data_IF_458300982009
#
_entry.id   IF_458300982009
#
_cell.length_a   1.000
_cell.length_b   1.000
_cell.length_c   1.000
_cell.angle_alpha   90.00
_cell.angle_beta   90.00
_cell.angle_gamma   90.00
#
_symmetry.space_group_name_H-M   'P 1'
#
loop_
_entity.id
_entity.type
_entity.pdbx_description
1 polymer ?
#
# COMPACT_ATOMS: atom_id res chain seq x y z
N UNK A 1 -21.39 -29.94 15.04
CA UNK A 1 -19.86 -30.31 13.95
C UNK A 1 -19.12 -29.00 14.88
N UNK A 2 -18.30 -28.90 14.77
CA UNK A 2 -17.26 -27.70 15.17
C UNK A 2 -16.76 -27.00 14.13
N UNK A 3 -17.11 -26.08 13.62
CA UNK A 3 -16.70 -25.38 12.32
C UNK A 3 -14.90 -25.29 12.83
N UNK A 4 -14.39 -26.23 11.70
CA UNK A 4 -13.09 -25.67 11.98
C UNK A 4 -12.30 -23.82 11.47
N UNK A 5 -12.21 -23.76 12.00
CA UNK A 5 -11.61 -21.86 12.19
C UNK A 5 -10.35 -22.22 11.07
N UNK A 6 -10.21 -21.38 10.35
CA UNK A 6 -9.17 -21.96 9.14
C UNK A 6 -8.70 -20.79 9.78
N UNK A 7 -7.00 -20.69 9.70
CA UNK A 7 -6.39 -19.29 10.46
C UNK A 7 -4.79 -19.75 9.28
N UNK A 8 -4.70 -18.27 9.02
CA UNK A 8 -3.19 -18.26 8.65
C UNK A 8 -1.91 -18.29 9.50
N UNK A 9 -0.64 -18.19 9.19
CA UNK A 9 0.31 -17.88 10.38
C UNK A 9 0.71 -16.78 9.02
N UNK A 10 0.79 -15.79 10.28
CA UNK A 10 1.13 -14.23 10.37
C UNK A 10 2.60 -14.21 10.08
N UNK A 11 2.67 -13.64 8.62
CA UNK A 11 4.03 -13.09 8.72
C UNK A 11 4.46 -11.19 8.60
N UNK A 12 5.36 -10.97 7.78
CA UNK A 12 5.50 -9.59 7.57
C UNK A 12 4.66 -8.64 6.93
N UNK A 13 3.76 -9.28 5.56
CA UNK A 13 3.32 -8.60 4.73
C UNK A 13 3.87 -7.07 4.03
N UNK A 14 3.36 -6.21 3.54
CA UNK A 14 3.95 -5.32 3.87
C UNK A 14 5.07 -4.80 4.16
N UNK A 15 5.30 -5.10 5.17
CA UNK A 15 6.89 -4.86 5.98
C UNK A 15 7.94 -5.57 5.15
N UNK A 16 7.69 -6.20 4.59
CA UNK A 16 8.58 -7.02 4.07
C UNK A 16 9.34 -7.02 2.63
N UNK A 17 8.75 -5.78 2.07
CA UNK A 17 9.22 -4.76 0.66
C UNK A 17 10.51 -4.92 1.11
N UNK A 18 11.54 -4.76 -0.13
CA UNK A 18 13.18 -4.50 -0.04
C UNK A 18 13.07 -2.90 0.35
N UNK A 19 14.34 -2.34 0.95
CA UNK A 19 14.40 -0.90 1.08
C UNK A 19 15.01 -0.11 0.13
N UNK A 20 14.16 0.77 -0.07
CA UNK A 20 14.21 2.00 -1.29
C UNK A 20 15.88 2.16 -1.70
N UNK A 21 16.44 2.33 -0.73
CA UNK A 21 18.09 2.54 -1.04
C UNK A 21 18.86 1.42 -1.98
N UNK A 22 18.66 -0.03 -0.91
CA UNK A 22 18.80 -1.02 -1.93
C UNK A 22 18.32 -1.39 -2.95
N UNK A 23 17.00 -0.97 -3.18
CA UNK A 23 16.76 -1.54 -4.19
C UNK A 23 17.15 -0.53 -5.56
N UNK A 24 16.97 0.95 -5.24
CA UNK A 24 17.39 1.93 -6.55
C UNK A 24 19.17 1.77 -6.75
N UNK A 25 20.07 0.97 -5.90
CA UNK A 25 21.03 0.71 -6.03
C UNK A 25 20.84 -0.37 -7.36
N UNK A 26 20.44 -1.51 -7.11
CA UNK A 26 20.21 -2.71 -8.29
C UNK A 26 19.71 -2.04 -9.63
N UNK A 27 18.57 -1.41 -9.56
CA UNK A 27 17.82 -0.91 -10.79
C UNK A 27 19.00 0.02 -11.72
N UNK A 28 20.17 0.96 -11.03
CA UNK A 28 20.53 1.89 -11.63
C UNK A 28 21.33 1.18 -12.77
N UNK A 29 21.58 -0.37 -12.70
CA UNK A 29 22.65 -1.25 -12.99
C UNK A 29 20.95 -1.77 -14.44
N UNK A 30 20.14 -1.63 -14.32
CA UNK A 30 19.09 -2.05 -15.11
C UNK A 30 18.86 -1.10 -16.26
N UNK A 31 19.49 -1.42 -17.52
CA UNK A 31 19.16 -1.00 -18.60
C UNK A 31 18.09 -1.75 -19.74
N UNK A 32 16.90 -0.80 -19.34
CA UNK A 32 15.78 -1.48 -19.93
C UNK A 32 16.10 -1.01 -21.61
N UNK A 33 14.95 -1.61 -22.32
CA UNK A 33 14.65 -1.13 -23.72
C UNK A 33 13.53 -0.19 -23.57
N UNK A 34 13.72 0.81 -24.26
CA UNK A 34 13.16 2.36 -24.32
C UNK A 34 12.21 2.26 -25.26
N UNK A 35 11.09 2.61 -24.50
CA UNK A 35 9.86 2.64 -25.48
C UNK A 35 9.19 4.35 -25.51
N UNK A 36 8.94 4.79 -26.13
CA UNK A 36 8.71 6.47 -26.00
C UNK A 36 6.89 6.67 -25.69
N UNK A 37 6.33 5.46 -25.64
CA UNK A 37 5.35 4.91 -25.08
C UNK A 37 5.08 4.82 -23.82
N UNK A 38 6.20 4.51 -23.47
CA UNK A 38 6.14 4.56 -21.96
C UNK A 38 6.50 5.62 -21.02
N UNK A 39 5.45 6.26 -20.80
CA UNK A 39 5.47 8.02 -20.16
C UNK A 39 5.73 7.99 -18.84
N UNK A 40 5.78 6.81 -17.70
CA UNK A 40 5.56 6.81 -16.36
C UNK A 40 6.34 5.60 -16.26
N UNK A 41 7.17 5.40 -15.99
CA UNK A 41 8.11 4.13 -15.31
C UNK A 41 9.07 4.21 -13.69
N UNK A 42 9.87 2.96 -13.73
CA UNK A 42 10.41 2.88 -12.57
C UNK A 42 11.33 4.38 -12.12
N UNK A 43 11.73 5.01 -12.93
CA UNK A 43 13.21 5.89 -12.82
C UNK A 43 12.28 7.28 -12.17
N UNK A 44 11.11 7.53 -12.15
CA UNK A 44 9.98 8.47 -11.38
C UNK A 44 9.81 8.30 -9.67
N UNK A 45 9.84 6.74 -9.72
CA UNK A 45 9.45 6.71 -8.04
C UNK A 45 7.44 5.97 -8.00
N UNK A 46 6.86 6.83 -9.45
CA UNK A 46 5.81 6.61 -10.12
C UNK A 46 5.25 5.11 -9.13
N UNK A 47 3.79 5.19 -8.36
CA UNK A 47 2.83 3.80 -7.77
C UNK A 47 2.89 3.23 -8.88
N UNK A 48 2.71 3.00 -10.45
CA UNK A 48 2.61 2.77 -11.27
C UNK A 48 3.29 2.62 -12.75
N UNK A 49 3.18 1.70 -13.66
CA UNK A 49 4.00 2.15 -15.15
C UNK A 49 2.98 2.37 -15.76
N UNK A 50 3.14 3.20 -16.69
CA UNK A 50 2.19 4.61 -17.58
C UNK A 50 2.63 3.68 -18.86
N UNK A 51 1.48 3.43 -19.93
CA UNK A 51 1.72 3.32 -21.59
C UNK A 51 0.85 3.90 -22.53
N UNK A 52 1.67 4.88 -23.01
CA UNK A 52 0.25 5.28 -23.94
C UNK A 52 -0.01 4.69 -25.14
N UNK A 53 -2.01 4.31 -25.18
CA UNK A 53 -1.91 3.77 -26.38
C UNK A 53 -2.31 4.30 -27.75
N UNK A 54 -2.78 5.56 -27.61
CA UNK A 54 -3.49 6.62 -28.09
C UNK A 54 -2.60 8.22 -27.35
N UNK A 55 -3.01 9.21 -28.49
CA UNK A 55 -3.31 10.41 -27.84
C UNK A 55 -4.53 10.85 -27.00
N UNK A 56 -5.13 9.85 -26.90
CA UNK A 56 -6.69 10.30 -25.60
C UNK A 56 -6.38 9.27 -24.16
N UNK A 57 -5.48 8.05 -24.56
CA UNK A 57 -5.96 6.98 -23.57
C UNK A 57 -4.23 6.66 -23.11
N UNK A 58 -3.87 6.05 -22.16
CA UNK A 58 -3.09 5.58 -21.63
C UNK A 58 -3.63 4.35 -20.80
N UNK A 59 -2.67 3.19 -20.51
CA UNK A 59 -2.87 1.43 -19.88
C UNK A 59 -1.82 2.37 -18.65
N UNK A 60 -2.36 2.19 -17.72
CA UNK A 60 -1.64 2.00 -16.78
C UNK A 60 -1.79 0.97 -15.69
N UNK A 61 -0.52 0.34 -15.45
CA UNK A 61 -0.29 -1.58 -14.77
C UNK A 61 0.33 -0.85 -13.56
N UNK A 62 0.40 -1.74 -12.44
CA UNK A 62 0.87 -1.86 -11.03
C UNK A 62 0.62 -3.70 -10.71
N UNK A 63 1.82 -4.10 -9.81
CA UNK A 63 1.55 -5.39 -9.51
C UNK A 63 2.10 -5.10 -7.89
N UNK A 64 1.37 -6.10 -7.20
CA UNK A 64 2.07 -5.72 -5.85
C UNK A 64 1.45 -7.22 -5.11
N UNK A 65 2.29 -7.98 -4.77
CA UNK A 65 1.94 -8.97 -4.00
C UNK A 65 2.90 -8.90 -2.86
N UNK A 66 2.44 -9.86 -1.54
CA UNK A 66 3.29 -9.72 -0.13
C UNK A 66 2.56 -11.45 0.56
N UNK A 67 3.06 -11.84 1.64
CA UNK A 67 2.90 -12.68 2.58
C UNK A 67 1.84 -12.33 3.45
N UNK A 68 1.15 -13.12 4.05
CA UNK A 68 -0.14 -13.26 5.29
C UNK A 68 0.48 -11.91 6.24
N UNK A 69 -0.37 -11.40 6.44
CA UNK A 69 -0.45 -10.28 7.27
C UNK A 69 -1.61 -10.33 8.60
N UNK A 70 -2.12 -10.89 8.04
CA UNK A 70 -3.56 -10.93 9.10
C UNK A 70 -3.93 -12.65 9.20
N UNK A 71 -4.07 -13.25 10.22
CA UNK A 71 -5.06 -14.64 10.59
C UNK A 71 -6.34 -15.10 9.45
N UNK A 72 -7.03 -14.34 9.28
CA UNK A 72 -8.61 -14.82 8.80
C UNK A 72 -7.68 -14.82 6.99
N UNK A 73 -8.31 -15.82 6.31
CA UNK A 73 -7.64 -15.97 4.56
C UNK A 73 -8.80 -14.76 3.80
N UNK A 74 -10.04 -14.65 4.32
CA UNK A 74 -10.70 -13.85 3.61
C UNK A 74 -10.54 -12.15 3.64
N UNK A 75 -9.95 -11.65 4.88
CA UNK A 75 -9.50 -10.44 5.32
C UNK A 75 -7.97 -10.43 4.68
N UNK A 76 -7.28 -11.75 4.79
CA UNK A 76 -5.99 -11.04 4.01
C UNK A 76 -6.51 -10.94 2.19
N UNK A 77 -7.33 -12.07 1.65
CA UNK A 77 -7.55 -11.74 0.30
C UNK A 77 -7.96 -10.22 0.17
N UNK A 78 -8.56 -9.65 0.84
CA UNK A 78 -9.51 -8.50 0.93
C UNK A 78 -8.72 -7.02 0.69
N UNK A 79 -7.62 -7.27 1.69
CA UNK A 79 -6.33 -6.46 1.92
C UNK A 79 -5.48 -6.22 0.89
N UNK A 80 -5.17 -7.24 0.37
CA UNK A 80 -4.31 -7.77 -0.76
C UNK A 80 -4.71 -7.42 -1.98
N UNK A 81 -5.94 -7.29 -2.32
CA UNK A 81 -6.71 -6.76 -3.65
C UNK A 81 -6.92 -5.53 -3.20
N UNK A 82 -7.80 -4.97 -2.44
CA UNK A 82 -7.43 -3.23 -1.99
C UNK A 82 -5.89 -2.60 -2.29
N UNK A 83 -5.02 -3.15 -1.68
CA UNK A 83 -3.55 -2.78 -2.03
C UNK A 83 -3.08 -2.47 -3.44
N UNK A 84 -3.28 -3.82 -4.22
CA UNK A 84 -3.09 -4.11 -5.66
C UNK A 84 -3.43 -2.87 -6.21
N UNK A 85 -4.89 -2.50 -5.96
CA UNK A 85 -5.70 -2.00 -6.76
C UNK A 85 -4.96 -0.32 -6.61
N UNK A 86 -4.78 0.13 -5.21
CA UNK A 86 -4.63 1.50 -5.21
C UNK A 86 -3.56 2.82 -5.54
N UNK A 87 -2.98 1.73 -6.35
CA UNK A 87 -1.66 2.30 -7.05
C UNK A 87 -2.45 2.92 -8.37
N UNK A 88 -3.62 1.99 -8.99
CA UNK A 88 -4.23 2.58 -10.04
C UNK A 88 -5.18 3.82 -9.73
N UNK A 89 -5.47 3.40 -8.60
CA UNK A 89 -6.43 4.77 -8.36
C UNK A 89 -5.07 6.33 -8.15
N UNK A 90 -4.18 5.78 -7.59
CA UNK A 90 -3.24 7.08 -7.10
C UNK A 90 -2.54 7.31 -8.29
N UNK A 91 -2.56 6.99 -9.39
CA UNK A 91 -2.55 7.02 -10.75
C UNK A 91 -3.55 8.19 -11.73
N UNK A 92 -4.82 8.21 -10.84
CA UNK A 92 -6.12 9.17 -11.40
C UNK A 92 -6.52 7.82 -12.53
N UNK A 93 -6.40 6.85 -12.63
CA UNK A 93 -6.76 5.76 -13.51
C UNK A 93 -8.03 5.22 -13.03
N UNK A 94 -9.09 4.61 -14.39
CA UNK A 94 -10.24 3.45 -13.58
C UNK A 94 -9.33 1.71 -13.59
N UNK A 95 -9.30 1.47 -12.42
CA UNK A 95 -9.04 0.01 -13.04
C UNK A 95 -9.91 -1.27 -13.58
N UNK A 96 -9.44 -1.56 -14.31
CA UNK A 96 -10.54 -2.77 -15.47
C UNK A 96 -10.52 -3.99 -14.99
N UNK A 97 -9.50 -4.48 -14.46
CA UNK A 97 -9.01 -6.01 -14.47
C UNK A 97 -7.80 -6.41 -14.15
N UNK A 98 -7.78 -7.54 -13.08
CA UNK A 98 -6.47 -8.04 -12.56
C UNK A 98 -6.24 -9.83 -12.87
N UNK A 99 -4.88 -10.17 -12.46
CA UNK A 99 -4.07 -11.32 -12.69
C UNK A 99 -4.13 -11.58 -11.40
N UNK A 100 -4.58 -12.78 -10.51
CA UNK A 100 -4.12 -13.49 -8.99
C UNK A 100 -3.17 -13.61 -9.83
N UNK A 101 -2.06 -13.58 -8.77
CA UNK A 101 -0.53 -14.22 -8.20
C UNK A 101 -0.81 -14.50 -7.01
N UNK A 102 -0.66 -16.20 -6.98
CA UNK A 102 -0.29 -17.12 -5.83
C UNK A 102 0.50 -18.06 -5.58
N UNK A 103 0.91 -18.09 -3.92
CA UNK A 103 2.07 -18.82 -3.73
C UNK A 103 1.28 -19.44 -2.70
N UNK A 104 1.40 -20.48 -3.07
CA UNK A 104 0.35 -21.90 -1.54
C UNK A 104 1.38 -23.03 -1.75
N UNK A 105 1.66 -23.47 -0.08
CA UNK A 105 2.29 -24.88 0.13
C UNK A 105 1.51 -25.75 0.03
N UNK A 106 2.47 -26.61 -0.81
CA UNK A 106 1.75 -28.12 -1.41
C UNK A 106 1.32 -29.01 -0.22
N UNK A 107 0.59 -29.34 -0.25
CA UNK A 107 -0.36 -29.96 0.78
C UNK A 107 -1.18 -28.98 1.60
N UNK A 108 -1.54 -27.99 1.63
CA UNK A 108 -1.76 -27.06 2.86
C UNK A 108 -3.32 -27.06 2.14
N UNK A 109 -4.46 -26.98 3.20
CA UNK A 109 -6.05 -26.82 3.02
C UNK A 109 -6.54 -25.88 1.78
N UNK A 110 -6.90 -26.21 0.38
CA UNK A 110 -7.53 -25.59 -0.14
C UNK A 110 -8.53 -24.18 0.00
N UNK A 111 -9.42 -24.80 0.95
CA UNK A 111 -10.42 -23.91 1.36
C UNK A 111 -9.60 -22.74 2.51
N UNK A 112 -8.39 -22.53 2.49
CA UNK A 112 -7.67 -21.60 2.44
C UNK A 112 -7.69 -20.49 1.58
N UNK A 113 -7.53 -21.48 0.47
CA UNK A 113 -6.93 -20.09 -1.16
C UNK A 113 -8.09 -19.87 -1.20
N UNK A 114 -9.50 -20.90 -1.53
CA UNK A 114 -10.81 -20.27 -1.59
C UNK A 114 -11.08 -18.85 -0.94
N UNK A 115 -11.07 -19.18 0.67
CA UNK A 115 -11.83 -17.91 1.60
C UNK A 115 -10.66 -16.40 0.70
N UNK A 116 -9.23 -17.09 0.32
CA UNK A 116 -8.42 -15.65 0.05
C UNK A 116 -8.93 -14.99 -1.42
N UNK A 117 -9.10 -15.84 -2.22
CA UNK A 117 -10.00 -15.61 -3.68
C UNK A 117 -11.72 -15.32 -3.19
N UNK A 118 -11.96 -15.60 -2.70
CA UNK A 118 -13.15 -15.06 -2.49
C UNK A 118 -13.31 -13.62 -1.97
N UNK A 119 -12.23 -13.34 -0.49
CA UNK A 119 -11.63 -11.94 -0.34
C UNK A 119 -11.68 -10.74 -1.53
N UNK A 120 -10.35 -11.59 -2.07
CA UNK A 120 -10.30 -10.40 -3.07
C UNK A 120 -11.38 -10.17 -4.38
N UNK A 121 -12.07 -11.63 -4.85
CA UNK A 121 -13.20 -11.68 -5.18
C UNK A 121 -14.28 -10.33 -5.20
N UNK A 122 -14.85 -10.11 -3.61
CA UNK A 122 -15.00 -9.09 -3.30
C UNK A 122 -14.98 -7.51 -3.19
N UNK A 123 -13.72 -7.46 -3.01
CA UNK A 123 -12.81 -6.33 -3.49
C UNK A 123 -12.98 -5.97 -4.46
N UNK A 124 -12.93 -6.73 -5.24
CA UNK A 124 -12.45 -6.39 -6.95
C UNK A 124 -13.86 -6.04 -7.29
N UNK A 125 -15.28 -6.93 -6.86
CA UNK A 125 -16.45 -6.69 -7.79
C UNK A 125 -17.07 -5.34 -7.01
N UNK A 126 -16.56 -4.74 -5.84
CA UNK A 126 -16.59 -3.16 -5.41
C UNK A 126 -15.95 -2.18 -6.31
N UNK A 127 -14.93 -2.70 -6.69
CA UNK A 127 -13.73 -1.73 -7.46
C UNK A 127 -14.09 -1.68 -8.84
N UNK A 128 -15.50 -2.80 -9.05
CA UNK A 128 -15.43 -3.14 -10.79
C UNK A 128 -14.75 -3.48 -11.89
N UNK A 129 -13.58 -4.36 -10.75
CA UNK A 129 -12.76 -4.92 -11.61
C UNK A 129 -12.86 -6.47 -12.04
N UNK A 130 -12.84 -6.51 -12.77
CA UNK A 130 -13.09 -8.37 -13.57
C UNK A 130 -11.84 -9.24 -13.21
N UNK A 131 -11.39 -9.98 -12.38
CA UNK A 131 -10.34 -10.98 -12.26
C UNK A 131 -10.62 -12.08 -13.66
N UNK A 132 -9.08 -11.95 -14.20
CA UNK A 132 -9.53 -12.29 -15.93
C UNK A 132 -8.85 -13.73 -15.87
N UNK A 133 -7.40 -14.53 -14.83
CA UNK A 133 -7.27 -15.16 -14.68
C UNK A 133 -5.73 -15.38 -13.71
N UNK A 134 -4.93 -15.32 -13.99
CA UNK A 134 -3.78 -15.34 -13.23
C UNK A 134 -2.91 -16.54 -12.61
N UNK A 135 -1.63 -16.81 -12.15
CA UNK A 135 -1.10 -17.91 -11.53
C UNK A 135 -0.72 -18.01 -10.56
N UNK A 136 0.03 -19.62 -10.68
CA UNK A 136 -0.19 -19.97 -9.04
C UNK A 136 1.25 -21.16 -9.32
N UNK A 137 1.79 -20.80 -8.25
CA UNK A 137 3.10 -21.58 -7.85
C UNK A 137 3.09 -22.44 -6.66
N UNK A 138 3.74 -23.68 -6.48
CA UNK A 138 4.24 -23.83 -4.89
C UNK A 138 5.22 -23.26 -4.11
N UNK A 139 4.90 -22.88 -3.02
CA UNK A 139 6.48 -21.89 -2.27
C UNK A 139 5.39 -22.25 -0.76
N UNK A 140 6.43 -21.95 -0.19
CA UNK A 140 7.33 -22.54 1.26
C UNK A 140 5.49 -21.87 2.20
N UNK A 141 5.74 -20.59 1.85
CA UNK A 141 4.95 -19.61 2.52
C UNK A 141 3.69 -19.02 1.56
N UNK A 142 2.38 -18.30 2.00
CA UNK A 142 1.30 -18.08 1.33
C UNK A 142 1.16 -16.38 1.27
N UNK A 143 1.59 -16.56 -0.13
CA UNK A 143 1.53 -15.20 -0.94
C UNK A 143 0.16 -14.62 -1.89
N UNK A 144 -0.07 -13.65 -1.41
CA UNK A 144 -1.28 -13.37 -2.53
C UNK A 144 -1.10 -11.69 -3.09
N UNK A 145 -1.63 -11.61 -4.01
CA UNK A 145 -1.68 -10.38 -4.68
C UNK A 145 -2.23 -10.51 -6.19
N UNK A 146 -2.08 -9.06 -6.63
CA UNK A 146 -2.46 -8.33 -8.18
C UNK A 146 -1.48 -7.77 -8.79
N UNK A 147 -1.86 -8.26 -10.48
CA UNK A 147 -1.05 -7.26 -11.23
C UNK A 147 -2.66 -6.48 -11.99
N UNK A 148 -2.98 -5.45 -11.38
CA UNK A 148 -3.96 -4.88 -12.07
C UNK A 148 -3.42 -3.90 -13.24
N UNK A 149 -4.74 -3.82 -14.34
CA UNK A 149 -4.43 -2.83 -15.29
C UNK A 149 -5.39 -1.83 -15.40
N UNK A 150 -5.07 -0.64 -15.49
CA UNK A 150 -6.50 0.75 -15.31
C UNK A 150 -6.12 1.18 -16.62
N UNK A 151 -7.26 2.37 -17.26
CA UNK A 151 -6.96 2.77 -18.35
C UNK A 151 -7.24 4.66 -17.84
N UNK A 152 -6.85 5.56 -18.14
CA UNK A 152 -6.88 7.11 -17.72
C UNK A 152 -6.23 7.91 -19.16
N UNK A 153 -7.03 9.23 -18.98
CA UNK A 153 -7.01 10.18 -20.44
C UNK A 153 -5.96 10.72 -20.25
N UNK A 154 -4.67 10.61 -21.15
CA UNK A 154 -3.54 11.30 -20.86
C UNK A 154 -3.42 12.83 -20.40
N UNK A 155 -4.38 13.38 -20.26
CA UNK A 155 -4.16 14.39 -19.54
C UNK A 155 -4.82 14.44 -18.02
N UNK A 156 -5.62 13.19 -17.71
CA UNK A 156 -5.89 13.02 -15.87
C UNK A 156 -4.94 12.20 -15.21
N UNK A 157 -3.65 11.89 -15.87
CA UNK A 157 -2.56 11.30 -15.07
C UNK A 157 -2.29 11.87 -14.13
N UNK A 158 -1.95 11.14 -13.09
CA UNK A 158 -1.15 11.93 -11.73
C UNK A 158 -0.18 10.69 -11.45
N UNK A 159 0.63 11.61 -10.52
CA UNK A 159 2.38 11.36 -10.39
C UNK A 159 2.66 12.09 -8.93
N UNK A 160 3.24 10.97 -8.43
CA UNK A 160 4.15 11.29 -6.98
C UNK A 160 4.91 12.26 -7.17
N UNK A 161 5.47 13.04 -8.24
CA UNK A 161 5.99 14.14 -8.19
C UNK A 161 5.60 15.68 -8.69
N UNK A 162 5.36 16.47 -8.09
CA UNK A 162 4.46 17.96 -8.72
C UNK A 162 4.35 18.54 -7.48
N UNK A 163 4.24 18.13 -6.47
CA UNK A 163 3.93 19.44 -5.28
C UNK A 163 4.66 20.35 -5.64
N UNK A 164 4.44 21.86 -4.72
CA UNK A 164 4.66 22.85 -5.56
C UNK A 164 4.73 23.62 -3.99
N UNK A 165 5.72 24.92 -3.59
CA UNK A 165 5.38 25.40 -2.27
C UNK A 165 4.16 26.24 -2.69
N UNK A 166 3.92 26.30 -1.47
CA UNK A 166 2.27 26.80 -1.16
C UNK A 166 1.12 25.68 -1.16
N UNK A 167 1.01 24.55 -2.09
CA UNK A 167 0.47 23.33 -2.07
C UNK A 167 0.18 22.83 -0.06
N UNK A 168 -1.17 22.07 -0.04
CA UNK A 168 -1.53 21.26 1.36
C UNK A 168 -1.70 20.02 0.77
N UNK A 169 -0.72 19.13 1.58
CA UNK A 169 -0.64 17.58 1.75
C UNK A 169 -1.82 17.20 2.69
N UNK A 170 -3.07 16.59 1.61
CA UNK A 170 -4.27 15.82 1.91
C UNK A 170 -4.12 14.39 2.47
N UNK A 171 -4.12 13.65 3.80
CA UNK A 171 -3.95 12.50 4.46
C UNK A 171 -5.11 12.08 4.53
N UNK A 172 -5.68 10.82 3.86
CA UNK A 172 -7.07 10.88 3.57
C UNK A 172 -7.68 9.32 4.38
N UNK A 173 -7.00 8.69 4.98
CA UNK A 173 -6.92 7.97 5.88
C UNK A 173 -5.92 7.75 7.21
N UNK A 174 -6.34 7.34 8.41
CA UNK A 174 -5.31 7.18 9.20
C UNK A 174 -4.31 6.39 9.14
N UNK A 175 -3.30 7.05 9.99
CA UNK A 175 -1.83 5.96 10.45
C UNK A 175 -1.71 5.52 11.16
N UNK A 176 -1.14 4.29 11.39
CA UNK A 176 -0.52 3.72 11.95
C UNK A 176 -1.36 1.86 11.82
N UNK A 177 -1.13 1.58 11.00
CA UNK A 177 -1.49 -0.05 10.89
C UNK A 177 -0.74 -0.87 11.27
N UNK A 178 0.99 -0.94 10.61
CA UNK A 178 1.55 -1.68 10.95
C UNK A 178 1.89 -1.82 12.56
N UNK A 179 1.39 -0.52 13.39
CA UNK A 179 1.77 -0.99 14.51
C UNK A 179 0.85 -1.62 15.56
N UNK A 180 -0.72 -1.20 14.87
CA UNK A 180 -2.01 -2.05 15.58
C UNK A 180 -1.26 -3.41 15.33
N UNK A 181 -1.25 -3.94 14.20
CA UNK A 181 -0.91 -5.66 14.06
C UNK A 181 -0.12 -5.67 14.61
N UNK A 182 1.37 -5.36 15.07
CA UNK A 182 1.98 -5.61 15.70
C UNK A 182 1.46 -5.61 17.25
N UNK A 183 1.33 -4.64 17.89
CA UNK A 183 0.45 -4.93 19.17
C UNK A 183 -0.71 -5.77 19.55
N UNK A 184 -1.43 -6.00 18.53
CA UNK A 184 -2.41 -7.06 18.43
C UNK A 184 -1.67 -8.56 18.20
N UNK A 185 -0.37 -8.65 17.03
CA UNK A 185 0.08 -10.01 17.55
C UNK A 185 0.51 -10.27 18.97
N UNK A 186 0.65 -9.50 19.42
CA UNK A 186 1.23 -10.10 20.83
C UNK A 186 0.15 -9.96 22.23
N UNK A 187 -1.01 -9.64 21.99
CA UNK A 187 -2.27 -9.42 22.86
C UNK A 187 -1.90 -7.95 23.63
N UNK A 188 -1.38 -7.09 22.95
CA UNK A 188 -1.60 -5.61 24.03
C UNK A 188 -2.04 -4.69 22.89
N UNK A 189 -3.38 -4.98 22.29
CA UNK A 189 -4.25 -3.86 21.76
C UNK A 189 -5.48 -4.97 21.88
N UNK A 190 -6.70 -4.24 21.42
CA UNK A 190 -8.08 -4.81 21.83
C UNK A 190 -8.51 -5.17 19.95
N UNK A 191 -9.27 -6.67 20.13
CA UNK A 191 -10.07 -6.66 19.02
C UNK A 191 -10.95 -5.67 18.28
N UNK A 192 -11.41 -4.64 18.74
CA UNK A 192 -11.73 -3.70 18.37
C UNK A 192 -10.67 -2.90 17.46
N UNK A 193 -9.76 -2.32 18.14
CA UNK A 193 -8.43 -1.57 17.46
C UNK A 193 -8.28 -2.57 15.94
N UNK A 194 -7.86 -3.90 16.35
CA UNK A 194 -7.55 -4.88 15.28
C UNK A 194 -8.70 -4.54 14.19
N UNK A 195 -9.62 -4.41 14.48
CA UNK A 195 -10.76 -4.79 13.33
C UNK A 195 -10.69 -3.19 12.55
N UNK A 196 -11.05 -2.28 13.68
CA UNK A 196 -10.56 -0.73 12.95
C UNK A 196 -9.29 -0.85 11.66
N UNK A 197 -8.37 -1.44 12.29
CA UNK A 197 -7.16 -1.74 11.27
C UNK A 197 -7.26 -2.41 9.83
N UNK A 198 -7.65 -3.44 10.03
CA UNK A 198 -8.31 -4.46 9.48
C UNK A 198 -9.63 -3.60 8.11
N UNK A 199 -10.80 -2.68 8.59
CA UNK A 199 -11.59 -2.17 7.83
C UNK A 199 -10.53 -0.66 7.04
N UNK A 200 -9.84 -0.05 7.67
CA UNK A 200 -8.62 0.95 7.12
C UNK A 200 -7.85 0.31 5.50
N UNK A 201 -7.40 -1.00 6.21
CA UNK A 201 -6.81 -1.62 5.07
C UNK A 201 -7.32 -2.15 3.93
N UNK A 202 -8.87 -2.49 4.40
CA UNK A 202 -9.69 -3.13 3.17
C UNK A 202 -10.44 -1.82 2.64
N UNK A 203 -10.51 -0.54 2.82
CA UNK A 203 -10.94 0.60 2.46
C UNK A 203 -10.30 0.50 1.17
N UNK A 204 -11.20 0.75 -0.03
CA UNK A 204 -10.85 1.50 -1.68
C UNK A 204 -10.58 2.70 -1.22
N UNK A 205 -9.41 3.22 -2.01
CA UNK A 205 -9.16 4.75 -2.63
C UNK A 205 -9.47 5.01 -3.62
N UNK A 206 -10.37 4.41 -3.95
CA UNK A 206 -11.34 4.62 -5.03
C UNK A 206 -12.39 5.89 -4.49
N UNK A 207 -13.04 6.59 -3.62
CA UNK A 207 -14.07 7.48 -3.37
C UNK A 207 -13.15 8.21 -3.10
N UNK A 208 -12.08 8.32 -2.58
CA UNK A 208 -10.77 9.53 -2.58
C UNK A 208 -10.14 9.94 -3.99
N UNK A 209 -9.93 9.66 -4.60
CA UNK A 209 -9.85 9.70 -6.46
C UNK A 209 -11.20 10.12 -6.95
N UNK A 210 -12.12 9.35 -6.37
CA UNK A 210 -13.64 10.12 -7.14
C UNK A 210 -13.52 11.90 -7.07
N UNK A 211 -13.35 12.01 -5.61
CA UNK A 211 -13.20 13.35 -4.92
C UNK A 211 -12.50 14.10 -6.03
N UNK A 212 -10.80 13.69 -5.46
CA UNK A 212 -9.80 14.63 -6.15
C UNK A 212 -10.10 14.67 -7.84
N UNK A 213 -10.46 13.83 -8.79
CA UNK A 213 -10.81 14.46 -10.06
C UNK A 213 -11.68 15.35 -10.15
N UNK A 214 -12.61 16.24 -8.84
CA UNK A 214 -12.85 17.41 -9.51
C UNK A 214 -11.98 18.45 -8.79
N UNK A 215 -10.98 18.29 -8.94
CA UNK A 215 -10.25 19.35 -7.99
C UNK A 215 -9.09 19.54 -8.53
N UNK A 216 -8.17 20.21 -9.11
CA UNK A 216 -6.90 20.36 -9.90
C UNK A 216 -5.73 20.31 -8.19
N UNK A 217 -4.98 18.33 -8.59
CA UNK A 217 -4.08 18.22 -7.84
C UNK A 217 -2.80 18.32 -8.60
N UNK A 218 -1.77 18.39 -7.73
CA UNK A 218 -0.16 18.66 -8.40
C UNK A 218 0.35 17.47 -8.39
N UNK A 219 -0.13 16.51 -6.94
CA UNK A 219 0.82 15.30 -6.80
C UNK A 219 -0.05 14.06 -6.03
N UNK A 220 -0.32 12.97 -6.08
CA UNK A 220 -0.85 11.81 -5.82
C UNK A 220 0.13 10.43 -5.51
N UNK A 221 -0.22 10.16 -4.16
CA UNK A 221 0.40 8.73 -3.92
C UNK A 221 -0.04 8.43 -2.92
N UNK A 222 -0.48 6.88 -3.08
CA UNK A 222 -0.91 6.41 -2.04
C UNK A 222 0.10 5.75 -0.87
N UNK A 223 -0.17 5.67 0.46
CA UNK A 223 1.00 5.82 1.88
C UNK A 223 0.95 4.03 2.02
N UNK A 224 1.91 3.30 1.69
CA UNK A 224 2.24 2.07 1.94
C UNK A 224 3.38 1.96 2.60
N UNK A 225 4.30 0.84 2.32
CA UNK A 225 5.12 0.35 2.85
C UNK A 225 6.78 1.14 3.53
N UNK A 226 6.46 2.69 3.08
CA UNK A 226 7.31 3.09 3.28
C UNK A 226 7.25 4.37 4.57
N UNK A 227 6.18 4.35 4.61
CA UNK A 227 5.56 5.08 5.89
C UNK A 227 4.96 6.60 5.06
N UNK A 228 4.20 7.43 5.89
CA UNK A 228 4.09 8.68 5.57
C UNK A 228 4.93 9.80 4.59
N UNK A 229 6.24 9.50 6.37
CA UNK A 229 7.48 10.58 5.38
C UNK A 229 8.32 10.34 4.22
N UNK A 230 8.10 9.00 3.90
CA UNK A 230 8.65 8.27 2.79
C UNK A 230 8.19 8.37 1.47
N UNK A 231 6.77 8.34 1.76
CA UNK A 231 5.65 8.86 0.78
C UNK A 231 5.93 10.46 0.43
N UNK A 232 6.32 11.06 1.23
CA UNK A 232 6.24 12.41 1.37
C UNK A 232 7.72 13.47 0.30
N UNK A 233 8.70 12.24 0.73
CA UNK A 233 9.61 12.61 0.04
C UNK A 233 9.62 12.20 -1.19
N UNK A 234 8.66 11.87 -1.77
CA UNK A 234 9.18 11.70 -3.02
C UNK A 234 7.87 12.23 -3.85
N UNK A 235 6.83 12.90 -3.05
CA UNK A 235 5.99 14.12 -3.59
C UNK A 235 7.02 15.27 -4.13
N UNK A 236 7.77 16.00 -3.44
CA UNK A 236 8.26 17.14 -3.90
C UNK A 236 10.28 16.78 -3.02
N UNK A 237 11.26 17.80 -4.25
CA UNK A 237 12.44 18.27 -3.17
C UNK A 237 12.27 19.04 -2.17
N UNK A 238 11.22 20.59 -2.18
CA UNK A 238 10.94 21.00 -1.46
C UNK A 238 10.62 20.64 0.52
N UNK A 239 11.09 21.04 0.91
CA UNK A 239 10.45 21.51 2.28
C UNK A 239 8.92 21.04 2.79
N UNK A 240 8.43 20.02 3.53
CA UNK A 240 6.88 19.81 3.68
C UNK A 240 7.66 20.18 5.25
N UNK A 241 6.35 20.95 5.99
CA UNK A 241 5.49 21.52 7.43
C UNK A 241 5.16 20.20 7.55
N UNK A 242 4.50 19.53 8.71
CA UNK A 242 3.90 18.57 9.25
C UNK A 242 3.21 19.18 10.50
N UNK A 243 2.10 19.17 10.47
CA UNK A 243 1.39 19.70 11.65
C UNK A 243 1.03 17.86 12.35
N UNK A 244 1.65 17.19 13.38
CA UNK A 244 1.50 16.20 13.71
C UNK A 244 -0.18 15.85 14.63
N UNK A 245 -0.47 17.00 15.09
CA UNK A 245 -1.48 17.54 15.66
C UNK A 245 -2.74 17.29 15.14
N UNK A 246 -2.50 17.66 13.54
CA UNK A 246 -3.75 17.22 12.72
C UNK A 246 -3.98 15.88 11.90
N UNK A 247 -3.06 15.26 12.02
CA UNK A 247 -2.77 14.06 11.75
C UNK A 247 -3.78 13.15 12.71
N UNK A 248 -5.08 12.66 11.74
CA UNK A 248 -5.20 11.21 12.30
C UNK A 248 -4.43 9.73 12.56
N UNK A 249 -4.93 9.14 13.86
CA UNK A 249 -4.15 7.97 14.09
C UNK A 249 -5.04 6.86 14.29
N UNK A 250 -5.07 5.33 13.99
CA UNK A 250 -5.85 4.76 14.34
C UNK A 250 -5.76 4.16 15.63
N UNK A 251 -7.02 3.97 16.56
CA UNK A 251 -6.98 3.95 17.78
C UNK A 251 -6.09 2.11 18.53
N UNK A 252 -5.29 2.94 19.01
CA UNK A 252 -4.17 1.86 19.29
C UNK A 252 -2.71 1.78 19.28
N UNK A 253 -2.18 2.74 18.58
CA UNK A 253 -1.20 3.02 17.51
C UNK A 253 -0.64 3.91 18.28
N UNK A 254 -0.40 5.11 18.74
CA UNK A 254 0.32 5.69 19.68
C UNK A 254 0.48 4.93 20.82
N UNK A 255 -0.36 4.06 21.51
CA UNK A 255 -0.04 3.12 22.65
C UNK A 255 0.65 2.26 21.99
N UNK A 256 1.00 1.17 21.58
CA UNK A 256 1.79 0.29 20.72
C UNK A 256 2.65 1.46 20.52
N UNK A 257 2.99 2.34 20.18
CA UNK A 257 4.47 2.99 19.74
C UNK A 257 4.78 3.32 21.60
N UNK A 258 4.19 3.86 22.33
CA UNK A 258 4.60 4.41 23.72
C UNK A 258 5.24 2.92 24.28
N UNK A 259 4.67 1.94 24.25
CA UNK A 259 5.14 0.32 24.82
C UNK A 259 6.12 -0.37 23.74
N UNK A 260 6.77 0.54 22.98
CA UNK A 260 8.27 0.48 21.99
C UNK A 260 7.92 -0.91 21.06
N UNK A 261 6.11 -1.04 20.40
CA UNK A 261 6.04 -2.39 19.40
C UNK A 261 6.60 -1.78 18.40
N UNK A 262 7.86 -1.19 17.61
CA UNK A 262 8.15 -0.84 16.53
C UNK A 262 7.94 -2.18 15.61
N UNK A 263 7.87 -1.31 14.01
CA UNK A 263 7.52 -2.42 13.43
C UNK A 263 9.39 -2.56 12.98
N UNK A 264 10.28 -3.44 12.07
CA UNK A 264 11.15 -3.27 11.15
C UNK A 264 11.44 -2.90 10.52
N UNK A 265 9.53 -2.77 9.60
CA UNK A 265 9.59 -1.71 8.31
C UNK A 265 9.50 -0.20 9.18
N UNK A 266 9.18 0.22 9.89
CA UNK A 266 9.31 1.41 10.25
C UNK A 266 10.85 2.00 11.25
N UNK A 267 11.21 1.38 11.37
CA UNK A 267 13.01 1.34 12.13
C UNK A 267 13.66 1.21 10.46
N UNK A 268 13.54 1.09 9.30
CA UNK A 268 14.17 1.04 8.28
C UNK A 268 13.64 2.45 7.52
N UNK A 269 13.00 2.90 7.75
CA UNK A 269 11.98 3.86 6.94
C UNK A 269 12.60 4.85 8.05
N UNK A 270 12.28 5.33 9.57
CA UNK A 270 13.35 5.86 9.92
C UNK A 270 14.89 6.70 9.84
N UNK A 271 15.41 5.08 9.82
CA UNK A 271 17.09 5.53 9.44
C UNK A 271 17.51 5.75 7.84
N UNK A 272 15.67 5.63 6.75
CA UNK A 272 16.31 6.23 5.32
C UNK A 272 16.08 7.41 5.33
N UNK A 273 15.60 8.11 6.73
CA UNK A 273 14.91 9.89 6.62
C UNK A 273 15.47 10.23 7.64
N UNK A 274 16.84 9.99 8.75
CA UNK A 274 17.60 10.03 9.63
C UNK A 274 17.95 11.97 8.77
N UNK A 275 18.80 12.02 8.28
CA UNK A 275 19.36 12.92 8.01
C UNK A 275 18.01 14.54 6.79
N UNK A 276 17.11 13.76 6.96
CA UNK A 276 15.85 14.85 5.92
C UNK A 276 14.50 15.08 6.55
N UNK A 277 14.85 14.75 7.84
CA UNK A 277 13.62 14.98 8.68
C UNK A 277 14.26 15.56 10.41
N UNK A 278 13.28 16.76 10.78
CA UNK A 278 13.68 17.31 11.71
C UNK A 278 12.63 17.59 12.65
N UNK A 279 12.16 16.93 13.91
CA UNK A 279 11.21 17.17 15.08
C UNK A 279 11.13 18.45 15.31
N UNK A 280 10.17 19.12 15.63
CA UNK A 280 10.29 20.65 16.69
C UNK A 280 9.26 20.50 17.90
N UNK A 281 8.83 19.07 18.56
CA UNK A 281 8.48 18.04 19.30
C UNK A 281 9.17 17.49 20.06
N UNK A 282 9.00 16.46 21.14
CA UNK A 282 9.70 15.70 22.14
C UNK A 282 8.76 14.52 22.04
N UNK A 283 8.12 13.74 21.64
CA UNK A 283 7.52 13.04 21.49
C UNK A 283 7.73 11.72 20.45
N UNK A 284 8.27 10.97 21.41
CA UNK A 284 8.94 9.51 20.33
C UNK A 284 8.39 8.54 20.28
N UNK A 285 6.57 8.25 20.42
CA UNK A 285 5.89 7.67 19.95
C UNK A 285 5.08 8.01 18.95
N UNK A 286 4.84 9.55 18.71
CA UNK A 286 4.11 10.04 17.67
C UNK A 286 5.11 10.15 16.29
N UNK A 287 6.29 10.38 16.82
CA UNK A 287 7.45 10.13 15.58
C UNK A 287 7.43 8.79 14.87
N UNK A 288 6.85 7.62 15.93
CA UNK A 288 7.22 6.20 15.25
C UNK A 288 6.17 5.86 14.66
N UNK A 289 4.93 6.78 14.71
CA UNK A 289 3.57 6.31 14.17
C UNK A 289 4.46 7.27 12.60
N UNK A 290 4.44 8.02 12.65
CA UNK A 290 4.43 9.14 11.48
C UNK A 290 5.51 8.07 10.49
N UNK A 291 6.79 7.17 10.87
CA UNK A 291 7.30 6.32 10.23
C UNK A 291 6.77 4.96 9.86
N UNK A 292 5.49 4.97 10.32
CA UNK A 292 4.92 3.71 10.26
C UNK A 292 4.21 3.23 9.15
N UNK A 293 4.72 1.76 8.89
CA UNK A 293 4.20 1.18 7.35
C UNK A 293 2.49 1.01 6.95
N UNK A 294 2.45 1.26 6.30
CA UNK A 294 1.16 1.27 5.83
C UNK A 294 0.50 0.21 5.30
N UNK A 295 -0.98 0.42 4.59
CA UNK A 295 -0.78 -1.06 3.66
C UNK A 295 -2.51 -0.44 3.19
N UNK A 296 -2.49 -0.49 1.81
CA UNK A 296 -3.21 0.25 1.04
C UNK A 296 -3.89 1.43 1.71
N UNK A 297 -2.75 2.22 1.64
CA UNK A 297 -3.35 3.89 2.73
C UNK A 297 -3.51 5.19 2.20
#
# INVERSE_FOLDING_TARGET
MSEIKLELEVCGGCNEKIGVKDLSSILKDLKPYKREEITVGFDGRDDACVYKINDDISLVESLDFFSTMVKDPYDFGRIASTNAISDIYAMGAEPKFALNIVCFPEGENLEILKEILRGAGDVCREAEVSITGGHSIHDRKIKFGQCVTGLVKNNEIWTNRGAEVGDYFILTKPLGVSLVMSAYSVGMTSEENYIEAIKNMTTLNKYGAEILKKYKVSSVTDVTGFGLLGHLDECTEDSVEIFADQINFLPGSYEAASEFLFTAGGQRNRRALEDKVEFTFDDFALEEVLFDPQTSG
#
